data_IF_827029807539
#
_entry.id   IF_827029807539
#
_cell.length_a   1.000
_cell.length_b   1.000
_cell.length_c   1.000
_cell.angle_alpha   90.00
_cell.angle_beta   90.00
_cell.angle_gamma   90.00
#
_symmetry.space_group_name_H-M   'P 1'
#
loop_
_entity.id
_entity.type
_entity.pdbx_description
1 polymer ?
#
# COMPACT_ATOMS: atom_id res chain seq x y z
N UNK A 1 6.67 20.88 -0.40
CA UNK A 1 5.54 21.17 0.55
C UNK A 1 5.15 22.48 0.72
N UNK A 2 5.79 22.40 1.84
CA UNK A 2 5.87 24.03 2.58
C UNK A 2 6.20 25.25 1.79
N UNK A 3 6.95 25.22 0.46
CA UNK A 3 7.13 25.86 -0.50
C UNK A 3 6.04 26.14 -1.27
N UNK A 4 4.97 25.95 -1.23
CA UNK A 4 3.74 26.07 -1.95
C UNK A 4 4.13 25.47 -3.96
N UNK A 5 5.61 25.00 -3.71
CA UNK A 5 5.53 24.57 -5.14
C UNK A 5 4.75 23.02 -5.55
N UNK A 6 3.96 23.19 -6.66
CA UNK A 6 3.17 22.17 -7.28
C UNK A 6 3.89 20.70 -6.98
N UNK A 7 3.14 19.62 -6.91
CA UNK A 7 3.82 18.40 -6.31
C UNK A 7 4.47 17.90 -8.11
N UNK A 8 3.83 18.47 -9.04
CA UNK A 8 4.84 17.66 -10.37
C UNK A 8 6.52 18.17 -10.17
N UNK A 9 6.93 19.26 -9.57
CA UNK A 9 7.81 20.14 -9.73
C UNK A 9 8.70 19.18 -8.75
N UNK A 10 7.86 18.70 -7.29
CA UNK A 10 8.66 18.06 -5.93
C UNK A 10 9.17 16.67 -7.09
N UNK A 11 8.44 15.90 -7.57
CA UNK A 11 8.48 14.78 -8.33
C UNK A 11 9.42 14.74 -9.40
N UNK A 12 9.89 15.76 -9.71
CA UNK A 12 10.75 16.06 -11.41
C UNK A 12 12.05 16.03 -10.60
N UNK A 13 12.04 17.05 -9.31
CA UNK A 13 13.00 17.36 -8.50
C UNK A 13 13.54 15.96 -8.18
N UNK A 14 12.52 15.13 -7.56
CA UNK A 14 13.40 13.95 -6.94
C UNK A 14 13.96 13.01 -8.25
N UNK A 15 13.15 13.06 -9.37
CA UNK A 15 13.87 12.35 -10.59
C UNK A 15 15.12 12.60 -11.39
N UNK A 16 15.37 14.24 -11.10
CA UNK A 16 16.50 15.01 -11.33
C UNK A 16 17.94 14.39 -10.10
N UNK A 17 17.26 14.40 -8.90
CA UNK A 17 18.64 14.06 -7.74
C UNK A 17 18.90 12.66 -8.52
N UNK A 18 18.03 12.02 -7.88
CA UNK A 18 18.29 10.58 -7.88
C UNK A 18 18.49 9.74 -9.13
N UNK A 19 17.47 9.89 -10.54
CA UNK A 19 17.92 9.29 -11.07
C UNK A 19 18.81 9.70 -12.29
N UNK A 20 18.60 10.76 -12.28
CA UNK A 20 19.94 11.21 -13.11
C UNK A 20 21.35 11.66 -13.23
N UNK A 21 20.96 12.85 -11.58
CA UNK A 21 22.13 12.98 -11.06
C UNK A 21 22.96 11.68 -10.11
N UNK A 22 22.33 10.61 -10.06
CA UNK A 22 22.47 9.89 -8.83
C UNK A 22 23.43 10.31 -7.52
N UNK A 23 22.83 11.45 -7.01
CA UNK A 23 23.48 11.67 -5.81
C UNK A 23 22.93 10.69 -4.74
N UNK A 24 23.84 10.82 -3.44
CA UNK A 24 23.98 10.16 -2.06
C UNK A 24 24.03 8.33 -2.63
N UNK A 25 24.53 8.28 -3.83
CA UNK A 25 24.87 6.78 -4.28
C UNK A 25 23.45 5.88 -4.90
N UNK A 26 22.39 6.49 -5.26
CA UNK A 26 21.64 6.00 -5.83
C UNK A 26 22.09 5.86 -6.96
N UNK A 27 22.68 4.60 -7.31
CA UNK A 27 22.68 4.46 -8.83
C UNK A 27 21.82 3.34 -9.59
N UNK A 28 20.82 3.00 -8.86
CA UNK A 28 19.70 2.24 -9.53
C UNK A 28 19.57 2.66 -10.63
N UNK A 29 19.65 3.72 -11.58
CA UNK A 29 19.35 4.11 -12.93
C UNK A 29 20.06 3.87 -13.93
N UNK A 30 21.72 3.03 -13.50
CA UNK A 30 22.82 2.44 -14.23
C UNK A 30 22.60 0.95 -14.09
N UNK A 31 22.52 0.41 -12.82
CA UNK A 31 22.42 -0.60 -11.90
C UNK A 31 21.76 -1.87 -12.41
N UNK A 32 20.25 -1.20 -12.61
CA UNK A 32 19.03 -1.80 -13.68
C UNK A 32 18.99 -1.31 -14.92
N UNK A 33 18.87 -2.05 -15.96
CA UNK A 33 18.17 -1.94 -17.22
C UNK A 33 17.08 -1.90 -17.80
N UNK A 34 16.27 -2.47 -16.88
CA UNK A 34 14.88 -2.68 -17.00
C UNK A 34 14.39 -1.47 -16.57
N UNK A 35 13.61 -0.73 -17.84
CA UNK A 35 13.18 1.14 -16.88
C UNK A 35 13.84 1.63 -15.81
N UNK A 36 15.53 1.68 -15.63
CA UNK A 36 16.30 2.41 -15.18
C UNK A 36 15.84 2.96 -13.22
N UNK A 37 15.40 1.17 -12.77
CA UNK A 37 15.56 1.51 -11.53
C UNK A 37 13.48 2.01 -11.31
N UNK A 38 12.72 1.52 -11.95
CA UNK A 38 11.58 2.15 -11.69
C UNK A 38 10.69 1.23 -10.64
N UNK A 39 11.09 0.36 -10.41
CA UNK A 39 10.26 -0.51 -9.40
C UNK A 39 11.56 -0.30 -7.89
N UNK A 40 12.30 0.39 -8.04
CA UNK A 40 13.51 0.26 -6.95
C UNK A 40 12.21 1.22 -5.57
N UNK A 41 12.69 0.03 -4.43
CA UNK A 41 12.00 0.48 -3.53
C UNK A 41 12.26 2.55 -3.06
N UNK A 42 14.06 3.03 -3.43
CA UNK A 42 13.83 3.91 -2.89
C UNK A 42 13.03 5.48 -3.45
N UNK A 43 12.92 5.12 -5.13
CA UNK A 43 12.33 6.13 -5.49
C UNK A 43 10.50 5.90 -5.57
N UNK A 44 9.99 4.97 -5.24
CA UNK A 44 8.58 4.58 -5.17
C UNK A 44 8.40 4.92 -3.59
N UNK A 45 9.31 4.86 -2.30
CA UNK A 45 9.31 5.31 -1.39
C UNK A 45 8.89 6.86 -1.11
N UNK A 46 9.95 7.89 -2.37
CA UNK A 46 9.83 8.93 -2.09
C UNK A 46 8.43 9.49 -3.21
N UNK A 47 8.30 8.54 -4.04
CA UNK A 47 6.81 8.73 -4.80
C UNK A 47 5.64 8.83 -3.66
N UNK A 48 5.85 7.98 -2.64
CA UNK A 48 4.73 7.47 -1.62
C UNK A 48 4.89 9.20 -0.39
N UNK A 49 5.81 9.81 -0.63
CA UNK A 49 6.38 10.82 0.25
C UNK A 49 5.28 11.70 -0.18
N UNK A 50 5.61 12.00 -1.70
CA UNK A 50 4.82 12.92 -2.67
C UNK A 50 3.60 12.94 -2.52
N UNK A 51 3.35 11.67 -2.79
CA UNK A 51 1.64 11.25 -2.80
C UNK A 51 0.87 11.63 -1.26
N UNK A 52 1.36 11.24 -0.17
CA UNK A 52 0.33 11.46 0.74
C UNK A 52 0.99 13.50 1.22
N UNK A 53 2.17 14.10 1.18
CA UNK A 53 1.84 15.07 1.62
C UNK A 53 1.47 16.51 0.85
N UNK A 54 1.33 16.10 -0.91
CA UNK A 54 0.70 16.77 -1.67
C UNK A 54 -1.19 16.64 -1.60
N UNK A 55 -1.55 15.26 -1.61
CA UNK A 55 -2.66 14.80 -1.08
C UNK A 55 -3.29 14.88 -0.16
N UNK A 56 -2.39 15.30 1.08
CA UNK A 56 -2.98 15.79 2.20
C UNK A 56 -3.57 15.12 3.43
N UNK A 57 -3.43 13.20 2.54
CA UNK A 57 -4.08 12.48 3.31
C UNK A 57 -6.09 12.14 2.70
N UNK A 58 -6.43 13.30 1.94
CA UNK A 58 -7.51 12.98 1.29
C UNK A 58 -7.04 11.47 0.30
N UNK A 59 -8.06 10.51 0.48
CA UNK A 59 -7.82 9.38 -0.03
C UNK A 59 -7.72 9.19 -1.27
N UNK A 60 -8.81 10.05 -2.12
CA UNK A 60 -8.50 10.57 -3.65
C UNK A 60 -7.52 10.80 -4.55
N UNK A 61 -7.30 12.22 -3.80
CA UNK A 61 -6.15 12.74 -3.92
C UNK A 61 -5.11 12.20 -4.15
N UNK A 62 -4.59 11.45 -2.97
CA UNK A 62 -3.43 10.84 -2.45
C UNK A 62 -3.31 9.86 -3.31
N UNK A 63 -3.91 8.73 -3.74
CA UNK A 63 -4.42 8.09 -4.87
C UNK A 63 -3.48 8.55 -6.65
N UNK A 64 -4.64 9.82 -6.96
CA UNK A 64 -4.34 10.28 -8.19
C UNK A 64 -2.67 10.65 -7.98
N UNK A 65 -2.50 11.26 -7.55
CA UNK A 65 -1.02 11.66 -7.18
C UNK A 65 0.06 10.44 -7.32
N UNK A 66 -0.57 10.02 -6.26
CA UNK A 66 0.47 8.38 -6.53
C UNK A 66 0.54 7.65 -7.58
N UNK A 67 -0.54 7.70 -8.09
CA UNK A 67 -0.93 7.25 -9.24
C UNK A 67 -0.19 7.62 -10.75
N UNK A 68 -0.35 9.34 -10.40
CA UNK A 68 0.87 10.07 -11.26
C UNK A 68 2.00 10.63 -11.44
N UNK A 69 2.64 9.98 -10.22
CA UNK A 69 4.01 10.16 -9.88
C UNK A 69 4.64 9.21 -11.29
N UNK A 70 4.48 8.38 -11.59
CA UNK A 70 4.79 7.63 -12.98
C UNK A 70 5.77 6.55 -12.98
N UNK A 71 6.10 6.15 -11.65
CA UNK A 71 6.86 4.94 -11.16
C UNK A 71 6.29 3.51 -11.09
N UNK A 72 6.28 2.68 -10.65
CA UNK A 72 5.84 1.66 -9.83
C UNK A 72 4.38 2.02 -9.65
N UNK A 73 3.39 2.66 -10.24
CA UNK A 73 2.27 3.81 -9.98
C UNK A 73 1.03 2.86 -8.62
N UNK A 74 1.32 1.45 -8.90
CA UNK A 74 0.56 0.75 -8.00
C UNK A 74 0.65 0.77 -6.56
N UNK A 75 2.38 0.91 -6.63
CA UNK A 75 2.94 0.81 -5.49
C UNK A 75 2.53 1.76 -4.13
N UNK A 76 2.98 3.26 -4.36
CA UNK A 76 2.76 4.02 -3.19
C UNK A 76 0.90 4.40 -3.40
N UNK A 77 0.35 3.69 -4.53
CA UNK A 77 -1.22 3.61 -4.42
C UNK A 77 -1.57 2.56 -3.35
N UNK A 78 -1.44 1.46 -4.01
CA UNK A 78 -1.68 0.46 -2.56
C UNK A 78 -1.28 0.49 -1.44
N UNK A 79 -0.59 1.55 -1.00
CA UNK A 79 0.13 1.57 0.41
C UNK A 79 -0.74 2.45 0.90
N UNK A 80 -0.62 3.67 0.26
CA UNK A 80 -1.69 4.59 0.97
C UNK A 80 -3.41 4.19 0.79
N UNK A 81 -3.70 3.72 -0.58
CA UNK A 81 -4.83 3.23 -0.51
C UNK A 81 -4.99 2.39 0.86
N UNK A 82 -4.65 1.43 1.33
CA UNK A 82 -4.50 0.38 2.17
C UNK A 82 -4.64 1.21 3.52
N UNK A 83 -3.63 2.29 4.23
CA UNK A 83 -3.19 2.62 5.54
C UNK A 83 -4.78 3.27 5.19
N UNK A 84 -4.59 4.44 4.55
CA UNK A 84 -6.07 5.73 4.87
C UNK A 84 -7.32 4.97 4.29
N UNK A 85 -7.67 3.81 3.68
CA UNK A 85 -8.48 2.98 3.50
C UNK A 85 -9.09 2.51 5.12
N UNK A 86 -7.95 1.75 5.63
CA UNK A 86 -8.62 1.45 7.08
C UNK A 86 -8.59 2.09 8.16
N UNK A 87 -8.04 3.49 7.91
CA UNK A 87 -7.99 4.66 8.62
C UNK A 87 -9.62 5.00 8.73
N UNK A 88 -10.44 5.45 6.79
CA UNK A 88 -11.77 5.53 6.69
C UNK A 88 -12.93 4.47 7.12
N UNK A 89 -12.43 3.09 7.06
CA UNK A 89 -13.46 2.35 6.72
C UNK A 89 -13.87 2.07 5.78
N UNK A 90 -14.50 0.84 5.26
CA UNK A 90 -15.52 0.78 4.61
C UNK A 90 -16.08 1.94 3.90
N UNK A 91 -17.09 2.14 4.98
CA UNK A 91 -18.35 3.66 4.74
C UNK A 91 -17.35 4.60 4.22
N UNK A 92 -16.08 5.38 4.67
CA UNK A 92 -15.49 6.45 4.22
C UNK A 92 -14.80 6.36 2.88
N UNK A 93 -14.45 4.87 2.51
CA UNK A 93 -14.16 4.51 1.08
C UNK A 93 -15.62 4.70 -0.09
N UNK A 94 -16.30 4.36 0.32
CA UNK A 94 -17.19 4.31 -0.67
C UNK A 94 -18.45 5.39 -0.13
N UNK A 95 -18.07 6.14 0.72
CA UNK A 95 -18.00 7.74 0.08
C UNK A 95 -17.17 8.59 -0.37
N UNK A 96 -16.07 8.53 -0.08
CA UNK A 96 -14.80 8.76 -0.93
C UNK A 96 -14.86 8.68 -2.93
N UNK A 97 -15.20 7.17 -2.68
CA UNK A 97 -15.41 7.33 -4.27
C UNK A 97 -17.23 7.25 -4.78
N UNK A 98 -18.27 7.73 -3.94
CA UNK A 98 -19.49 7.39 -4.82
C UNK A 98 -20.04 6.30 -4.75
N UNK A 99 -19.66 5.14 -4.61
CA UNK A 99 -19.89 3.94 -5.37
C UNK A 99 -20.04 2.80 -3.63
N UNK A 100 -20.74 1.48 -3.67
CA UNK A 100 -20.49 0.72 -2.97
C UNK A 100 -19.56 -0.42 -3.43
N UNK A 101 -18.91 -0.99 -2.60
CA UNK A 101 -18.32 -2.17 -2.62
C UNK A 101 -18.35 -3.49 -2.80
N UNK A 102 -17.75 -4.72 -3.86
CA UNK A 102 -18.02 -5.35 -3.51
C UNK A 102 -17.64 -6.11 -2.22
N UNK A 103 -18.59 -7.39 -1.65
CA UNK A 103 -17.90 -8.10 -0.93
C UNK A 103 -17.27 -9.39 -1.55
N UNK A 104 -17.34 -9.76 -2.55
CA UNK A 104 -16.86 -10.76 -3.39
C UNK A 104 -15.54 -10.19 -3.44
N UNK A 105 -14.21 -11.49 -3.54
CA UNK A 105 -13.22 -10.93 -4.38
C UNK A 105 -12.88 -12.25 -5.21
N UNK A 106 -12.55 -12.06 -6.72
CA UNK A 106 -12.18 -13.12 -7.53
C UNK A 106 -10.21 -13.27 -7.20
N UNK A 107 -10.07 -14.09 -6.54
CA UNK A 107 -8.34 -14.53 -6.50
C UNK A 107 -7.97 -14.94 -8.03
N UNK A 108 -8.35 -15.84 -8.81
CA UNK A 108 -8.19 -16.25 -9.89
C UNK A 108 -7.91 -15.02 -10.85
N UNK A 109 -8.30 -14.13 -10.61
CA UNK A 109 -7.97 -13.18 -11.26
C UNK A 109 -6.28 -12.74 -11.30
N UNK A 110 -5.40 -13.07 -10.85
CA UNK A 110 -4.15 -12.99 -10.28
C UNK A 110 -3.84 -14.03 -9.48
N UNK A 111 -4.42 -15.32 -9.14
CA UNK A 111 -3.36 -16.15 -8.58
C UNK A 111 -4.22 -17.75 -8.78
N UNK A 112 -4.13 -18.51 -8.88
CA UNK A 112 -4.36 -20.04 -9.10
C UNK A 112 -4.30 -20.93 -8.35
N UNK A 113 -5.20 -22.51 -7.98
CA UNK A 113 -5.01 -22.93 -7.00
C UNK A 113 -5.78 -23.11 -6.15
N UNK A 114 -6.61 -22.60 -5.90
CA UNK A 114 -7.96 -21.79 -4.70
C UNK A 114 -8.92 -22.56 -4.59
N UNK A 115 -9.88 -23.14 -4.01
CA UNK A 115 -11.23 -23.34 -3.97
C UNK A 115 -12.22 -22.33 -4.45
N UNK A 116 -13.17 -23.16 -5.07
CA UNK A 116 -13.97 -22.37 -5.01
C UNK A 116 -14.29 -21.85 -6.66
N UNK A 117 -13.65 -22.26 -7.39
CA UNK A 117 -13.06 -21.63 -8.67
C UNK A 117 -12.53 -19.97 -8.56
N UNK A 118 -11.91 -19.83 -7.07
CA UNK A 118 -11.00 -18.42 -6.30
C UNK A 118 -11.98 -17.39 -6.38
N UNK A 119 -13.11 -17.30 -6.27
CA UNK A 119 -14.21 -16.77 -5.38
C UNK A 119 -14.25 -17.14 -3.51
N UNK A 120 -14.40 -15.52 -2.93
CA UNK A 120 -14.34 -15.55 -1.80
C UNK A 120 -14.71 -14.27 -1.40
N UNK A 121 -14.83 -14.69 -0.16
CA UNK A 121 -15.21 -13.01 0.48
C UNK A 121 -14.42 -12.07 1.45
N UNK A 122 -13.94 -10.67 1.21
CA UNK A 122 -13.95 -10.34 2.50
C UNK A 122 -13.70 -10.73 3.72
N UNK A 123 -14.78 -11.22 4.04
CA UNK A 123 -15.16 -11.21 5.96
C UNK A 123 -14.66 -12.89 6.14
N UNK A 124 -14.97 -13.65 5.16
CA UNK A 124 -14.09 -14.94 5.16
C UNK A 124 -12.38 -14.70 4.91
N UNK A 125 -11.76 -14.30 4.01
CA UNK A 125 -10.20 -13.51 4.26
C UNK A 125 -9.78 -12.86 5.33
N UNK A 126 -10.95 -11.84 6.45
CA UNK A 126 -10.22 -11.45 7.13
C UNK A 126 -10.42 -12.40 8.13
N UNK A 127 -11.42 -13.19 8.66
CA UNK A 127 -11.80 -14.30 9.12
C UNK A 127 -10.27 -15.21 9.47
N UNK A 128 -9.81 -15.88 8.24
CA UNK A 128 -8.35 -16.67 7.66
C UNK A 128 -7.67 -16.01 8.73
N UNK A 129 -7.15 -14.90 8.17
CA UNK A 129 -6.31 -14.23 8.75
C UNK A 129 -5.99 -13.85 9.90
N UNK A 130 -7.27 -13.52 11.05
CA UNK A 130 -7.15 -13.75 12.33
C UNK A 130 -6.50 -15.12 12.91
N UNK A 131 -7.42 -16.25 12.41
CA UNK A 131 -6.29 -17.52 12.74
C UNK A 131 -5.18 -17.90 12.50
N UNK A 132 -4.44 -17.07 11.33
CA UNK A 132 -3.15 -17.09 11.08
C UNK A 132 -2.78 -16.21 12.02
N UNK A 133 -2.66 -15.14 12.73
CA UNK A 133 -2.67 -14.35 13.64
C UNK A 133 -2.75 -15.11 14.93
N UNK A 134 -3.54 -15.84 15.22
CA UNK A 134 -3.79 -16.47 16.45
C UNK A 134 -2.74 -18.07 16.84
N UNK A 135 -2.67 -18.00 15.68
CA UNK A 135 -2.13 -19.35 15.57
C UNK A 135 -0.10 -19.12 15.50
N UNK A 136 0.10 -17.82 15.07
CA UNK A 136 1.70 -17.68 15.30
C UNK A 136 1.81 -17.01 16.56
N UNK A 137 0.78 -16.34 17.46
CA UNK A 137 0.84 -16.25 18.61
C UNK A 137 1.14 -16.88 19.61
N UNK A 138 0.30 -18.09 19.44
CA UNK A 138 -0.23 -18.92 20.49
C UNK A 138 1.01 -20.18 20.34
N UNK A 139 1.28 -20.69 18.91
CA UNK A 139 2.12 -21.70 18.27
C UNK A 139 3.91 -21.33 18.36
N UNK A 140 3.85 -19.77 17.36
CA UNK A 140 5.45 -19.50 16.96
C UNK A 140 5.75 -18.68 18.42
N UNK A 141 5.09 -17.81 18.74
CA UNK A 141 5.64 -16.89 20.02
C UNK A 141 5.37 -17.16 21.55
N UNK A 142 4.20 -18.43 21.68
CA UNK A 142 4.41 -18.83 23.18
C UNK A 142 3.40 -17.95 23.83
N UNK A 143 2.78 -16.83 23.31
CA UNK A 143 1.67 -15.92 23.79
C UNK A 143 0.35 -16.63 24.12
N UNK A 144 -0.52 -16.14 24.35
CA UNK A 144 -1.81 -16.67 24.42
C UNK A 144 -3.23 -15.30 23.50
N UNK A 145 -4.04 -15.93 22.98
CA UNK A 145 -5.53 -15.06 22.63
C UNK A 145 -6.85 -15.04 23.88
N UNK A 146 -6.99 -14.31 23.35
CA UNK A 146 -8.47 -14.56 24.31
C UNK A 146 -9.44 -14.05 23.65
N UNK A 147 -10.54 -14.76 22.97
CA UNK A 147 -11.76 -14.57 21.95
C UNK A 147 -12.28 -13.45 22.34
N UNK A 148 -12.90 -13.74 23.44
CA UNK A 148 -13.62 -12.90 24.51
C UNK A 148 -13.44 -11.48 24.92
N UNK A 149 -12.13 -11.30 24.80
CA UNK A 149 -11.76 -9.66 25.28
C UNK A 149 -11.12 -9.47 23.99
N UNK A 150 -11.25 -10.11 23.15
CA UNK A 150 -10.77 -9.61 21.50
C UNK A 150 -9.31 -9.07 21.70
N UNK A 151 -8.29 -9.69 22.21
CA UNK A 151 -7.02 -9.33 22.66
C UNK A 151 -5.93 -10.45 22.59
N UNK A 152 -4.59 -10.01 22.35
CA UNK A 152 -3.81 -11.19 21.85
C UNK A 152 -2.42 -10.56 23.16
N UNK A 153 -1.97 -11.57 23.73
CA UNK A 153 -1.03 -11.20 24.74
C UNK A 153 0.63 -11.72 24.30
N UNK A 154 1.40 -10.88 23.73
CA UNK A 154 2.72 -11.22 23.20
C UNK A 154 3.71 -11.89 24.66
N UNK A 155 4.19 -12.43 24.64
CA UNK A 155 5.20 -13.12 25.44
C UNK A 155 6.29 -11.42 25.18
N UNK A 156 7.20 -11.02 26.63
CA UNK A 156 8.65 -10.26 26.72
C UNK A 156 9.60 -10.70 25.41
#
# INVERSE_FOLDING_TARGET
YESGQPWEVTRDSLYEKYQVRQEDGYDWSTREPVCHGCFAAGINFGASLISLFYGEGDLKETIKIGALCGWDSDNPTATWGGLLGFLLGRVGVEEAFGRKLPDQFNIHRTRVGFPDNGIDRFSNMTQKGIFIIDRVVQEQMHGGVDIIKGVWYLPE
#
